data_IF_548191031506
#
_entry.id   IF_548191031506
#
_cell.length_a   1.000
_cell.length_b   1.000
_cell.length_c   1.000
_cell.angle_alpha   90.00
_cell.angle_beta   90.00
_cell.angle_gamma   90.00
#
_symmetry.space_group_name_H-M   'P 1'
#
loop_
_entity.id
_entity.type
_entity.pdbx_description
1 polymer ?
#
# COMPACT_ATOMS: atom_id res chain seq x y z
N UNK A 1 9.22 -29.66 -53.54
CA UNK A 1 7.71 -29.97 -53.53
C UNK A 1 7.07 -29.33 -52.02
N UNK A 2 6.94 -28.28 -52.01
CA UNK A 2 6.39 -27.54 -50.87
C UNK A 2 5.47 -25.92 -50.95
N UNK A 3 5.49 -25.68 -52.15
CA UNK A 3 4.99 -24.53 -53.01
C UNK A 3 3.45 -25.08 -53.12
N UNK A 4 3.28 -26.07 -53.67
CA UNK A 4 1.99 -26.22 -54.12
C UNK A 4 0.79 -27.14 -52.72
N UNK A 5 1.19 -26.97 -51.56
CA UNK A 5 0.56 -27.09 -50.58
C UNK A 5 0.52 -26.31 -49.81
N UNK A 6 0.76 -24.40 -49.45
CA UNK A 6 0.43 -23.69 -49.06
C UNK A 6 -0.54 -22.53 -50.39
N UNK A 7 -0.74 -22.92 -51.50
CA UNK A 7 -1.18 -22.50 -52.57
C UNK A 7 -2.83 -22.08 -52.24
N UNK A 8 -3.25 -23.36 -52.13
CA UNK A 8 -4.76 -23.36 -51.55
C UNK A 8 -4.96 -22.45 -50.31
N UNK A 9 -4.42 -22.20 -49.20
CA UNK A 9 -4.82 -21.48 -48.03
C UNK A 9 -4.38 -20.26 -48.69
N UNK A 10 -3.45 -19.71 -49.50
CA UNK A 10 -3.29 -18.10 -49.79
C UNK A 10 -3.96 -18.03 -50.49
N UNK A 11 -4.70 -18.83 -51.52
CA UNK A 11 -6.34 -18.39 -52.15
C UNK A 11 -7.31 -18.02 -50.93
N UNK A 12 -7.49 -19.09 -50.01
CA UNK A 12 -8.90 -18.96 -49.06
C UNK A 12 -8.44 -17.24 -47.92
N UNK A 13 -7.38 -17.19 -47.63
CA UNK A 13 -6.83 -16.28 -46.99
C UNK A 13 -6.60 -14.76 -47.54
N UNK A 14 -6.65 -14.52 -48.90
CA UNK A 14 -6.87 -13.42 -49.80
C UNK A 14 -8.65 -13.08 -49.87
N UNK A 15 -8.96 -14.17 -49.83
CA UNK A 15 -10.52 -13.54 -49.85
C UNK A 15 -11.49 -13.36 -48.47
N UNK A 16 -10.65 -13.86 -47.10
CA UNK A 16 -11.34 -14.00 -45.95
C UNK A 16 -10.98 -12.29 -45.57
N UNK A 17 -11.90 -11.94 -44.88
CA UNK A 17 -11.48 -10.85 -43.97
C UNK A 17 -10.10 -10.64 -43.60
N UNK A 18 -9.41 -9.81 -42.80
CA UNK A 18 -8.36 -9.50 -42.71
C UNK A 18 -8.57 -9.47 -40.51
N UNK A 19 -7.70 -10.54 -40.19
CA UNK A 19 -7.81 -10.07 -38.56
C UNK A 19 -7.70 -9.27 -38.07
N UNK A 20 -6.66 -8.43 -38.93
CA UNK A 20 -6.32 -6.88 -37.85
C UNK A 20 -7.38 -6.26 -37.70
N UNK A 21 -7.65 -5.64 -36.31
CA UNK A 21 -8.05 -4.69 -36.11
C UNK A 21 -8.05 -3.22 -36.46
N UNK A 22 -8.19 -2.20 -36.61
CA UNK A 22 -7.68 -0.54 -37.00
C UNK A 22 -7.42 0.02 -35.96
N UNK A 23 -6.78 0.11 -35.14
CA UNK A 23 -5.88 0.45 -34.00
C UNK A 23 -5.75 2.11 -34.39
N UNK A 24 -6.00 3.83 -34.02
CA UNK A 24 -6.52 3.59 -32.67
C UNK A 24 -7.86 3.46 -32.86
N UNK A 25 -8.88 3.44 -34.07
CA UNK A 25 -10.12 3.87 -34.28
C UNK A 25 -10.77 3.38 -33.81
N UNK A 26 -11.05 1.82 -33.85
CA UNK A 26 -11.43 0.77 -32.84
C UNK A 26 -10.64 0.38 -31.78
N UNK A 27 -11.61 0.53 -30.27
CA UNK A 27 -11.13 0.65 -29.14
C UNK A 27 -11.01 -1.14 -29.19
N UNK A 28 -9.32 -1.41 -28.03
CA UNK A 28 -9.81 -3.18 -27.86
C UNK A 28 -10.35 -3.28 -26.61
N UNK A 29 -11.32 -4.30 -26.78
CA UNK A 29 -12.23 -5.00 -25.51
C UNK A 29 -11.17 -5.85 -24.69
N UNK A 30 -10.53 -5.26 -23.30
CA UNK A 30 -9.78 -6.12 -22.88
C UNK A 30 -10.29 -7.31 -21.88
N UNK A 31 -10.18 -8.63 -22.01
CA UNK A 31 -11.43 -9.67 -21.02
C UNK A 31 -11.18 -8.90 -19.62
N UNK A 32 -12.17 -9.41 -19.05
CA UNK A 32 -12.23 -9.39 -17.76
C UNK A 32 -11.14 -10.43 -16.98
N UNK A 33 -10.85 -9.81 -16.23
CA UNK A 33 -9.53 -10.49 -14.79
C UNK A 33 -8.29 -9.79 -15.71
N UNK A 34 -8.29 -9.07 -16.47
CA UNK A 34 -6.94 -8.91 -17.65
C UNK A 34 -6.17 -7.79 -16.37
N UNK A 35 -5.12 -7.88 -16.03
CA UNK A 35 -3.96 -7.70 -15.66
C UNK A 35 -3.66 -6.19 -15.93
N UNK A 36 -4.29 -5.08 -15.94
CA UNK A 36 -4.05 -3.67 -16.36
C UNK A 36 -3.16 -2.99 -15.19
N UNK A 37 -3.50 -2.20 -14.94
CA UNK A 37 -3.11 -0.93 -13.65
C UNK A 37 -3.67 -0.74 -12.36
N UNK A 38 -2.67 -0.72 -11.62
CA UNK A 38 -3.39 -0.72 -9.94
C UNK A 38 -4.16 0.54 -9.97
N UNK A 39 -5.41 0.95 -9.31
CA UNK A 39 -5.72 2.06 -8.86
C UNK A 39 -6.35 1.74 -7.45
N UNK A 40 -6.52 2.78 -6.32
CA UNK A 40 -6.56 3.06 -5.36
C UNK A 40 -8.25 3.81 -5.10
N UNK A 41 -8.59 3.38 -4.33
CA UNK A 41 -9.78 4.13 -3.52
C UNK A 41 -9.33 4.52 -2.32
N UNK A 42 -8.79 5.87 -2.03
CA UNK A 42 -7.83 6.48 -0.92
C UNK A 42 -8.53 6.66 -0.09
N UNK A 43 -9.95 6.59 0.21
CA UNK A 43 -11.03 6.83 1.18
C UNK A 43 -11.46 5.96 2.32
N UNK A 44 -11.22 4.50 1.45
CA UNK A 44 -11.06 3.65 1.85
C UNK A 44 -9.71 2.78 2.64
N UNK A 45 -8.65 3.68 2.21
CA UNK A 45 -7.65 3.24 2.79
C UNK A 45 -6.77 3.65 4.59
N UNK A 46 -6.97 2.41 4.87
CA UNK A 46 -6.01 2.90 6.10
C UNK A 46 -5.28 3.03 6.78
N UNK A 47 -4.05 3.49 5.41
CA UNK A 47 -2.53 3.58 5.44
C UNK A 47 -1.98 2.35 6.27
N UNK A 48 -2.23 1.27 6.10
CA UNK A 48 -1.97 0.15 7.14
C UNK A 48 -0.46 -0.29 6.64
N UNK A 49 -0.14 -0.38 5.02
CA UNK A 49 1.10 -0.30 4.81
C UNK A 49 1.68 -1.96 4.15
N UNK A 50 0.62 -2.55 4.36
CA UNK A 50 1.07 -4.55 3.54
C UNK A 50 1.14 -4.31 2.45
N UNK A 51 0.14 -3.25 1.35
CA UNK A 51 0.57 -3.35 0.31
C UNK A 51 2.24 -3.05 0.02
N UNK A 52 3.13 -1.98 0.84
CA UNK A 52 4.14 -1.74 0.09
C UNK A 52 4.91 -3.08 0.66
N UNK A 53 4.88 -3.59 1.78
CA UNK A 53 5.54 -4.67 2.25
C UNK A 53 5.79 -5.96 1.38
N UNK A 54 4.73 -6.49 0.75
CA UNK A 54 4.29 -7.34 -0.21
C UNK A 54 5.12 -7.33 -1.39
N UNK A 55 4.95 -5.85 -2.07
CA UNK A 55 5.71 -5.40 -3.38
C UNK A 55 6.69 -6.06 -3.42
N UNK A 56 7.24 -7.03 -4.73
CA UNK A 56 8.32 -7.20 -4.55
C UNK A 56 9.36 -6.50 -5.47
N UNK A 57 8.93 -5.68 -6.51
CA UNK A 57 9.83 -4.59 -7.08
C UNK A 57 9.86 -3.45 -6.09
N UNK A 58 9.14 -3.33 -5.12
CA UNK A 58 8.81 -2.13 -3.93
C UNK A 58 8.17 -0.70 -4.43
N UNK A 59 7.64 -0.92 -5.71
CA UNK A 59 7.22 0.14 -6.42
C UNK A 59 6.17 0.95 -5.45
N UNK A 60 5.20 0.46 -4.47
CA UNK A 60 4.49 1.23 -3.31
C UNK A 60 5.11 1.84 -2.39
N UNK A 61 5.28 3.30 -1.83
CA UNK A 61 4.95 4.00 -0.60
C UNK A 61 3.80 4.49 0.25
N UNK A 62 3.87 3.91 0.78
CA UNK A 62 3.15 4.44 2.15
C UNK A 62 3.04 5.14 3.37
N UNK A 63 2.78 6.13 3.31
CA UNK A 63 3.26 7.37 4.46
C UNK A 63 1.93 7.37 5.49
N UNK A 64 2.15 7.02 6.46
CA UNK A 64 0.77 6.73 7.67
C UNK A 64 0.68 8.26 8.30
N UNK A 65 1.48 8.86 8.47
CA UNK A 65 1.36 10.50 9.11
C UNK A 65 0.69 11.30 7.92
N UNK A 66 0.81 11.13 6.76
CA UNK A 66 0.32 11.84 5.78
C UNK A 66 -1.20 11.41 5.26
N UNK A 67 -0.82 10.18 5.35
CA UNK A 67 -1.82 9.21 4.70
C UNK A 67 -1.88 9.25 3.20
N UNK A 68 -0.75 9.58 2.50
CA UNK A 68 -0.27 9.70 1.39
C UNK A 68 0.20 8.30 0.59
N UNK A 69 -0.70 7.48 -0.58
CA UNK A 69 -0.12 6.47 -1.03
C UNK A 69 0.50 6.40 -2.13
N UNK A 70 1.60 6.45 -2.57
CA UNK A 70 2.30 6.54 -4.15
C UNK A 70 2.44 5.49 -4.24
N UNK A 71 2.79 5.61 -5.83
CA UNK A 71 2.92 4.24 -6.99
C UNK A 71 3.82 4.77 -7.56
N UNK A 72 4.74 3.88 -8.37
CA UNK A 72 5.75 4.37 -9.35
C UNK A 72 5.16 3.05 -10.42
N UNK A 73 4.73 3.41 -11.10
CA UNK A 73 3.76 2.76 -12.42
C UNK A 73 5.07 1.99 -13.50
N UNK A 74 6.46 2.63 -13.00
CA UNK A 74 7.62 2.30 -14.18
C UNK A 74 8.24 0.78 -13.01
N UNK A 75 7.80 0.84 -12.03
CA UNK A 75 8.61 -0.33 -11.12
C UNK A 75 7.55 -1.54 -11.55
N UNK A 76 6.00 -1.10 -11.47
CA UNK A 76 5.20 -1.96 -11.26
C UNK A 76 5.29 -3.23 -12.02
N UNK A 77 4.95 -4.08 -11.86
CA UNK A 77 4.89 -5.39 -12.67
C UNK A 77 3.82 -6.37 -12.97
N UNK A 78 2.79 -5.38 -12.19
CA UNK A 78 1.03 -5.38 -12.33
C UNK A 78 1.00 -7.07 -11.95
N UNK A 79 1.58 -7.62 -11.22
CA UNK A 79 0.95 -9.01 -10.36
C UNK A 79 0.38 -9.35 -9.61
N UNK A 80 -0.92 -8.01 -9.17
CA UNK A 80 -1.63 -8.15 -8.10
C UNK A 80 -1.58 -8.30 -6.58
N UNK A 81 -0.41 -8.93 -6.13
CA UNK A 81 -0.34 -8.86 -4.66
C UNK A 81 -0.97 -7.83 -3.96
N UNK A 82 -0.94 -6.82 -4.17
CA UNK A 82 -1.15 -5.58 -3.57
C UNK A 82 -2.87 -5.43 -3.22
N UNK A 83 -3.12 -6.00 -3.96
CA UNK A 83 -4.82 -5.94 -3.90
C UNK A 83 -5.81 -7.07 -3.49
N UNK A 84 -4.46 -8.27 -3.48
CA UNK A 84 -5.27 -9.59 -2.43
C UNK A 84 -4.65 -9.02 -1.12
N UNK A 85 -3.81 -8.53 -1.03
CA UNK A 85 -3.57 -8.79 0.96
C UNK A 85 -3.94 -7.23 1.47
N UNK A 86 -4.48 -6.77 0.35
CA UNK A 86 -5.32 -5.21 1.03
C UNK A 86 -6.54 -5.61 1.23
N UNK A 87 -6.27 -5.78 3.04
CA UNK A 87 -8.13 -5.88 3.69
C UNK A 87 -8.95 -5.18 3.79
N UNK A 88 -8.67 -3.56 3.46
CA UNK A 88 -10.05 -2.97 3.00
C UNK A 88 -10.35 -3.17 1.93
N UNK A 89 -10.02 -4.25 0.80
CA UNK A 89 -9.70 -3.85 -0.71
C UNK A 89 -10.30 -3.00 -1.30
N UNK A 90 -9.19 -1.70 -1.26
CA UNK A 90 -9.55 -0.66 -1.87
C UNK A 90 -8.32 -0.38 -3.18
N UNK A 91 -7.68 -1.61 -2.87
CA UNK A 91 -6.58 -1.67 -4.63
C UNK A 91 -7.46 -2.24 -5.67
N UNK A 92 -7.43 -1.86 -6.55
CA UNK A 92 -8.18 -2.14 -7.72
C UNK A 92 -7.24 -2.76 -8.81
N UNK A 93 -7.45 -3.55 -9.88
CA UNK A 93 -6.57 -3.85 -10.81
C UNK A 93 -7.42 -3.76 -11.69
N UNK A 94 -7.53 -2.31 -12.90
CA UNK A 94 -8.37 -1.85 -14.06
C UNK A 94 -7.72 -2.40 -15.12
N UNK A 95 -8.61 -3.13 -16.07
CA UNK A 95 -7.87 -3.41 -17.27
C UNK A 95 -7.63 -2.40 -18.17
N UNK A 96 -6.29 -2.42 -18.94
CA UNK A 96 -5.78 -1.90 -20.35
C UNK A 96 -4.53 -1.14 -19.63
N UNK A 97 -3.58 -0.62 -20.25
CA UNK A 97 -2.68 -0.18 -20.16
C UNK A 97 -2.94 1.74 -19.91
N UNK A 98 -1.98 1.98 -19.29
CA UNK A 98 -2.12 3.72 -18.83
C UNK A 98 -1.45 4.71 -20.26
N UNK A 99 -2.35 5.25 -20.97
CA UNK A 99 -1.99 6.35 -21.83
C UNK A 99 -0.68 6.43 -21.45
N UNK A 100 0.49 6.41 -22.64
CA UNK A 100 1.51 6.76 -22.36
C UNK A 100 1.65 8.42 -22.16
N UNK A 101 3.15 8.64 -21.51
CA UNK A 101 3.04 9.85 -21.34
C UNK A 101 4.27 10.50 -21.53
N UNK A 102 4.56 11.94 -21.84
CA UNK A 102 6.12 12.02 -22.61
C UNK A 102 7.20 12.05 -21.57
N UNK A 103 6.17 12.39 -19.94
CA UNK A 103 7.57 12.24 -18.75
C UNK A 103 7.18 10.78 -17.92
N UNK A 104 7.92 10.70 -17.21
CA UNK A 104 7.85 9.76 -15.87
C UNK A 104 7.71 10.38 -14.38
N UNK A 105 6.02 10.13 -14.44
CA UNK A 105 5.67 10.85 -12.85
C UNK A 105 5.61 9.83 -11.77
N UNK A 106 5.58 9.40 -10.44
CA UNK A 106 5.07 8.77 -9.84
C UNK A 106 3.76 9.34 -8.94
N UNK A 107 3.08 8.57 -9.25
CA UNK A 107 1.70 8.53 -8.79
C UNK A 107 1.29 8.89 -7.31
N UNK A 108 1.20 9.92 -6.79
CA UNK A 108 0.27 9.70 -5.32
C UNK A 108 -1.28 9.93 -5.66
N UNK A 109 -1.77 9.50 -4.39
CA UNK A 109 -2.79 9.91 -3.68
C UNK A 109 -3.44 9.91 -2.15
N UNK A 110 -3.62 11.45 -1.36
CA UNK A 110 -3.46 11.62 -0.19
C UNK A 110 -5.07 11.63 0.21
N UNK A 111 -5.14 10.85 1.31
CA UNK A 111 -6.36 10.94 2.31
C UNK A 111 -6.92 12.16 2.46
N UNK A 112 -7.32 13.05 1.98
CA UNK A 112 -8.36 14.20 2.67
C UNK A 112 -9.22 13.92 3.54
N UNK A 113 -9.37 13.98 5.11
CA UNK A 113 -10.33 13.31 6.19
C UNK A 113 -11.17 14.44 5.58
N UNK A 114 -12.92 14.60 5.57
CA UNK A 114 -13.75 14.84 5.78
C UNK A 114 -14.03 15.99 7.57
N UNK A 115 -14.33 17.08 7.03
CA UNK A 115 -14.58 17.92 8.38
C UNK A 115 -14.90 17.00 9.94
N UNK A 116 -16.09 16.41 9.55
CA UNK A 116 -16.63 15.21 10.55
C UNK A 116 -15.56 14.43 10.90
N UNK A 117 -14.61 13.60 10.33
CA UNK A 117 -13.39 13.06 10.30
C UNK A 117 -12.40 13.71 11.47
N UNK A 118 -12.39 14.78 10.86
CA UNK A 118 -11.25 15.72 11.89
C UNK A 118 -11.69 16.06 12.99
N UNK A 119 -13.41 16.23 13.30
CA UNK A 119 -13.73 16.43 14.39
C UNK A 119 -13.88 15.46 15.57
N UNK A 120 -13.82 14.16 14.97
CA UNK A 120 -13.79 12.46 15.54
C UNK A 120 -12.47 12.11 16.12
N UNK A 121 -11.47 12.34 15.29
CA UNK A 121 -10.27 12.61 15.38
C UNK A 121 -9.15 13.65 16.58
N UNK A 122 -9.83 14.83 16.68
CA UNK A 122 -9.59 15.45 17.39
C UNK A 122 -10.18 15.49 19.35
N UNK A 123 -11.57 14.77 18.75
CA UNK A 123 -12.23 14.12 20.18
C UNK A 123 -11.56 13.06 20.71
N UNK A 124 -11.01 11.85 19.63
CA UNK A 124 -10.52 10.81 19.83
C UNK A 124 -8.82 11.41 20.83
N UNK A 125 -7.82 12.07 19.60
CA UNK A 125 -6.72 12.79 20.45
C UNK A 125 -7.42 13.35 21.61
N UNK A 126 -8.10 13.97 22.00
CA UNK A 126 -8.42 14.49 23.51
C UNK A 126 -8.60 13.78 24.62
N UNK A 127 -9.63 12.79 23.92
CA UNK A 127 -10.07 11.10 24.93
C UNK A 127 -8.38 10.59 25.17
N UNK A 128 -7.59 10.54 24.49
CA UNK A 128 -6.08 9.66 24.93
C UNK A 128 -5.27 10.55 25.54
N UNK A 129 -5.41 11.63 25.12
CA UNK A 129 -4.55 13.14 25.99
C UNK A 129 -4.91 12.94 27.43
N UNK A 130 -5.99 12.78 27.27
CA UNK A 130 -7.00 13.24 28.90
C UNK A 130 -6.47 11.39 29.72
N UNK A 131 -6.62 10.25 29.10
CA UNK A 131 -6.46 9.16 29.20
C UNK A 131 -5.03 9.05 30.15
N UNK A 132 -4.04 9.58 28.75
CA UNK A 132 -2.72 9.41 29.09
C UNK A 132 -2.35 10.51 30.74
N UNK A 133 -2.56 11.60 30.00
CA UNK A 133 -2.40 12.81 31.73
C UNK A 133 -2.84 12.22 32.89
N UNK A 134 -4.31 11.30 32.68
CA UNK A 134 -4.71 10.67 34.40
C UNK A 134 -3.76 9.34 34.26
N UNK A 135 -3.40 8.78 33.79
CA UNK A 135 -2.58 7.74 33.92
C UNK A 135 -1.31 8.14 34.48
N UNK A 136 -0.30 9.32 33.42
CA UNK A 136 0.12 9.68 34.63
C UNK A 136 0.38 10.62 35.80
N UNK A 137 -0.66 11.23 36.38
CA UNK A 137 -1.02 11.59 37.19
C UNK A 137 -1.09 10.63 38.44
N UNK A 138 -1.77 9.45 38.08
CA UNK A 138 -1.23 8.24 38.75
C UNK A 138 -0.69 7.67 38.81
N UNK A 139 0.66 7.01 38.02
CA UNK A 139 1.82 7.18 38.26
C UNK A 139 2.92 7.75 38.91
N UNK A 140 2.34 8.91 38.83
CA UNK A 140 2.99 10.56 39.71
C UNK A 140 2.71 10.26 41.23
N UNK A 141 1.90 10.07 41.42
CA UNK A 141 1.16 9.84 42.72
C UNK A 141 1.58 8.19 43.34
N UNK A 142 1.83 7.42 42.46
CA UNK A 142 2.77 6.22 42.87
C UNK A 142 3.86 6.38 43.28
N UNK A 143 4.64 7.39 42.47
CA UNK A 143 5.94 7.69 42.72
C UNK A 143 6.35 8.59 43.91
N UNK A 144 5.29 9.00 44.33
CA UNK A 144 4.99 9.72 45.53
C UNK A 144 5.03 8.67 47.11
N UNK A 145 4.34 8.31 45.95
CA UNK A 145 4.16 7.42 47.68
C UNK A 145 5.29 6.09 48.53
N UNK A 146 6.06 5.61 47.18
CA UNK A 146 7.07 4.92 47.67
C UNK A 146 8.16 5.56 47.83
N UNK A 147 8.15 6.77 47.59
CA UNK A 147 9.23 7.80 48.94
C UNK A 147 9.01 8.21 50.61
N UNK A 148 7.95 7.18 50.66
CA UNK A 148 7.70 8.02 52.53
C UNK A 148 7.84 6.43 53.43
N UNK A 149 8.41 5.52 52.75
CA UNK A 149 8.75 4.58 53.31
C UNK A 149 9.96 4.27 53.32
N UNK A 150 11.42 5.01 53.65
CA UNK A 150 12.55 5.03 54.18
C UNK A 150 12.90 3.88 55.03
N UNK A 151 13.68 3.07 54.64
CA UNK A 151 15.05 2.08 55.59
C UNK A 151 15.41 1.94 55.02
N UNK A 152 16.73 2.42 55.29
CA UNK A 152 18.49 1.60 54.46
C UNK A 152 18.84 0.50 55.42
N UNK A 153 19.64 -0.38 54.96
CA UNK A 153 20.78 -0.56 55.55
C UNK A 153 21.89 -0.38 54.11
N UNK A 154 22.92 0.60 54.77
CA UNK A 154 24.29 0.27 54.06
C UNK A 154 25.12 -0.90 53.47
N UNK A 155 26.27 -0.32 52.58
CA UNK A 155 27.12 -0.97 52.15
C UNK A 155 27.77 -2.25 52.34
N UNK A 156 27.65 -3.16 51.20
CA UNK A 156 28.86 -3.85 50.83
C UNK A 156 29.01 -4.69 49.81
N UNK A 157 30.09 -4.84 49.16
CA UNK A 157 30.84 -5.88 47.85
C UNK A 157 30.01 -6.13 47.04
N UNK A 158 30.69 -5.13 45.73
CA UNK A 158 30.93 -6.30 44.44
C UNK A 158 32.45 -7.13 45.11
N UNK A 159 32.12 -8.33 43.82
CA UNK A 159 33.34 -8.36 42.45
C UNK A 159 32.84 -9.11 41.20
N UNK A 160 33.40 -8.79 40.55
CA UNK A 160 33.41 -9.83 38.63
C UNK A 160 32.38 -10.34 38.40
N UNK A 161 32.49 -10.33 37.53
CA UNK A 161 32.39 -10.94 35.89
C UNK A 161 32.77 -12.22 35.92
N UNK A 162 32.05 -12.98 34.96
CA UNK A 162 32.15 -13.50 33.28
C UNK A 162 31.09 -14.50 33.00
N UNK A 163 31.14 -14.96 31.65
CA UNK A 163 30.76 -14.28 30.53
C UNK A 163 29.66 -14.94 29.95
N UNK A 164 28.99 -15.03 28.57
CA UNK A 164 27.54 -15.16 27.91
C UNK A 164 28.14 -16.53 27.64
N UNK A 165 27.68 -17.39 27.61
CA UNK A 165 27.37 -18.73 26.55
C UNK A 165 26.46 -18.62 25.32
#
# INVERSE_FOLDING_TARGET
MGIMKFAPTMLKQLFEKPVTKNYPAEPINYPEGSRGHIDIDIQQCISCGMCMRVCPPGAITVDRKTRTWTINRFDCVQCGYCTTVCPKKCLYLNPGYQTPGPEKYIYSQTHVLTEAEKQHEAEMEAKKQAAIKAAMAKKAAAAAAAKKDGAAPDAAAKPADKPQA
#
